data_IF_123277057441
#
_entry.id   IF_123277057441
#
_cell.length_a   1.000
_cell.length_b   1.000
_cell.length_c   1.000
_cell.angle_alpha   90.00
_cell.angle_beta   90.00
_cell.angle_gamma   90.00
#
_symmetry.space_group_name_H-M   'P 1'
#
loop_
_entity.id
_entity.type
_entity.pdbx_description
1 polymer ?
#
# COMPACT_ATOMS: atom_id res chain seq x y z
N UNK A 1 31.06 -38.20 -2.61
CA UNK A 1 30.08 -37.93 -3.72
C UNK A 1 28.47 -37.80 -3.46
N UNK A 2 28.29 -37.01 -2.28
CA UNK A 2 27.10 -36.75 -1.77
C UNK A 2 27.09 -35.46 -1.95
N UNK A 3 27.70 -34.97 -2.32
CA UNK A 3 27.28 -32.73 -1.92
C UNK A 3 26.82 -32.48 -3.10
N UNK A 4 26.82 -32.72 -4.23
CA UNK A 4 26.69 -31.89 -5.60
C UNK A 4 25.31 -32.06 -5.79
N UNK A 5 24.29 -33.25 -5.69
CA UNK A 5 22.98 -33.27 -5.81
C UNK A 5 22.44 -31.69 -5.04
N UNK A 6 22.64 -31.72 -3.74
CA UNK A 6 21.55 -31.04 -3.03
C UNK A 6 21.80 -29.74 -3.30
N UNK A 7 22.90 -29.81 -3.57
CA UNK A 7 23.50 -27.94 -4.11
C UNK A 7 22.25 -27.56 -5.60
N UNK A 8 22.48 -28.41 -6.51
CA UNK A 8 21.12 -28.67 -7.39
C UNK A 8 19.81 -28.68 -7.40
N UNK A 9 19.48 -29.17 -6.03
CA UNK A 9 17.97 -29.12 -6.19
C UNK A 9 17.60 -27.96 -5.61
N UNK A 10 18.43 -27.12 -4.84
CA UNK A 10 18.34 -25.87 -3.56
C UNK A 10 18.23 -24.67 -4.89
N UNK A 11 18.92 -24.85 -6.06
CA UNK A 11 19.25 -23.29 -6.89
C UNK A 11 17.99 -24.10 -8.18
N UNK A 12 17.64 -24.94 -8.29
CA UNK A 12 16.61 -25.74 -9.10
C UNK A 12 14.82 -25.01 -8.31
N UNK A 13 15.32 -24.99 -6.88
CA UNK A 13 13.73 -24.67 -6.60
C UNK A 13 13.58 -23.14 -6.26
N UNK A 14 14.87 -23.23 -6.17
CA UNK A 14 14.73 -21.16 -6.09
C UNK A 14 14.08 -20.14 -7.61
N UNK A 15 14.78 -21.17 -8.93
CA UNK A 15 14.57 -20.53 -9.87
C UNK A 15 13.35 -21.27 -10.37
N UNK A 16 12.66 -22.06 -9.51
CA UNK A 16 11.24 -22.24 -9.86
C UNK A 16 10.27 -21.57 -9.13
N UNK A 17 10.53 -21.34 -7.75
CA UNK A 17 9.82 -20.26 -7.38
C UNK A 17 9.87 -18.92 -7.80
N UNK A 18 11.22 -18.15 -8.06
CA UNK A 18 10.67 -17.08 -9.29
C UNK A 18 10.32 -16.90 -10.05
N UNK A 19 10.33 -17.74 -11.03
CA UNK A 19 9.43 -17.50 -11.94
C UNK A 19 8.15 -18.01 -12.11
N UNK A 20 7.46 -18.78 -11.30
CA UNK A 20 6.43 -18.63 -10.41
C UNK A 20 5.68 -17.31 -10.14
N UNK A 21 6.39 -16.45 -9.17
CA UNK A 21 5.96 -15.55 -8.74
C UNK A 21 5.77 -14.21 -9.86
N UNK A 22 6.83 -14.60 -10.85
CA UNK A 22 6.27 -13.79 -11.87
C UNK A 22 5.62 -13.87 -13.05
N UNK A 23 5.41 -14.94 -13.51
CA UNK A 23 3.85 -15.33 -13.68
C UNK A 23 2.68 -15.39 -13.31
N UNK A 24 2.48 -15.27 -11.61
CA UNK A 24 1.32 -15.14 -11.03
C UNK A 24 1.14 -13.62 -11.19
N UNK A 25 2.16 -12.58 -11.13
CA UNK A 25 1.54 -10.97 -11.20
C UNK A 25 0.87 -10.94 -12.62
N UNK A 26 1.04 -11.06 -13.79
CA UNK A 26 0.70 -10.95 -14.94
C UNK A 26 -0.58 -11.83 -14.80
N UNK A 27 -0.77 -12.82 -14.48
CA UNK A 27 -1.82 -13.89 -15.03
C UNK A 27 -2.98 -12.68 -13.66
N UNK A 28 -3.00 -12.57 -12.35
CA UNK A 28 -3.49 -12.11 -11.32
C UNK A 28 -4.03 -10.79 -12.20
N UNK A 29 -3.19 -10.15 -12.75
CA UNK A 29 -3.89 -9.03 -13.56
C UNK A 29 -4.55 -8.95 -14.30
N UNK A 30 -4.48 -9.74 -15.16
CA UNK A 30 -5.28 -10.38 -16.53
C UNK A 30 -6.73 -11.01 -16.13
N UNK A 31 -6.50 -11.73 -14.59
CA UNK A 31 -7.69 -11.87 -14.11
C UNK A 31 -8.59 -11.05 -13.27
N UNK A 32 -8.17 -9.70 -12.73
CA UNK A 32 -8.73 -9.10 -12.16
C UNK A 32 -8.10 -7.30 -12.56
N UNK A 33 -8.42 -6.95 -14.07
CA UNK A 33 -8.06 -5.87 -14.12
C UNK A 33 -8.20 -5.03 -12.69
N UNK A 34 -8.49 -4.89 -11.95
CA UNK A 34 -8.14 -3.72 -10.72
C UNK A 34 -6.83 -3.68 -10.25
N UNK A 35 -6.57 -4.67 -10.23
CA UNK A 35 -4.89 -4.69 -9.42
C UNK A 35 -3.96 -3.87 -10.30
N UNK A 36 -3.92 -3.87 -11.66
CA UNK A 36 -3.32 -2.87 -12.10
C UNK A 36 -3.42 -1.67 -12.28
N UNK A 37 -4.38 -1.32 -11.36
CA UNK A 37 -4.58 0.09 -10.64
C UNK A 37 -3.23 0.05 -9.49
N UNK A 38 -2.42 -1.38 -8.93
CA UNK A 38 -1.61 -0.85 -8.11
C UNK A 38 -1.90 -0.72 -6.84
N UNK A 39 -1.44 0.69 -6.54
CA UNK A 39 -1.56 0.87 -4.70
C UNK A 39 -3.14 1.66 -4.66
N UNK A 40 -3.80 1.72 -5.99
CA UNK A 40 -5.35 2.11 -5.82
C UNK A 40 -6.35 0.48 -5.75
N UNK A 41 -5.34 -0.07 -5.93
CA UNK A 41 -6.67 -1.19 -5.42
C UNK A 41 -7.23 -1.53 -4.03
N UNK A 42 -8.41 -1.31 -4.06
CA UNK A 42 -9.56 -1.38 -3.27
C UNK A 42 -9.45 -2.23 -1.74
N UNK A 43 -9.21 -2.24 -0.53
CA UNK A 43 -9.06 -3.39 0.50
C UNK A 43 -9.79 -4.32 0.09
N UNK A 44 -9.03 -5.56 -0.26
CA UNK A 44 -9.22 -7.01 -0.45
C UNK A 44 -10.49 -6.98 0.29
N UNK A 45 -11.41 -8.04 0.31
CA UNK A 45 -12.49 -8.95 1.24
C UNK A 45 -11.59 -9.91 1.94
N UNK A 46 -11.50 -9.68 2.87
CA UNK A 46 -10.74 -10.56 4.33
C UNK A 46 -11.49 -12.34 4.74
N UNK A 47 -11.07 -13.09 3.88
CA UNK A 47 -12.11 -14.42 4.26
C UNK A 47 -10.81 -15.63 5.17
N UNK A 48 -9.64 -14.85 5.49
CA UNK A 48 -8.63 -16.07 6.11
C UNK A 48 -9.08 -16.02 7.43
N UNK A 49 -9.09 -17.19 8.09
CA UNK A 49 -9.56 -17.35 9.76
C UNK A 49 -7.60 -17.01 10.03
N UNK A 50 -8.08 -16.28 10.53
CA UNK A 50 -6.30 -16.21 12.07
C UNK A 50 -6.50 -17.55 12.62
N UNK A 51 -4.81 -18.16 12.82
CA UNK A 51 -4.76 -18.99 14.08
C UNK A 51 -5.21 -18.54 15.41
N UNK A 52 -6.01 -19.46 15.96
CA UNK A 52 -6.59 -19.27 17.50
C UNK A 52 -5.36 -18.73 18.90
N UNK A 53 -5.29 -18.17 19.30
CA UNK A 53 -4.13 -17.91 20.47
C UNK A 53 -3.96 -19.75 21.28
N UNK A 54 -2.36 -19.80 21.44
CA UNK A 54 -1.96 -20.74 22.43
C UNK A 54 -2.95 -20.86 23.44
N UNK A 55 -2.67 -22.00 24.01
CA UNK A 55 -3.00 -22.74 25.11
C UNK A 55 -2.79 -21.59 26.60
N UNK A 56 -3.59 -20.86 27.27
CA UNK A 56 -3.55 -20.41 28.39
C UNK A 56 -3.07 -19.07 27.89
N UNK A 57 -2.35 -18.34 26.49
CA UNK A 57 -2.13 -17.06 26.42
C UNK A 57 -3.95 -16.21 25.64
N UNK A 58 -3.48 -15.01 26.27
CA UNK A 58 -4.68 -14.19 25.87
C UNK A 58 -4.54 -12.66 25.55
N UNK A 59 -4.92 -11.78 24.21
CA UNK A 59 -4.79 -10.76 24.04
C UNK A 59 -5.09 -9.80 24.69
N UNK A 60 -3.85 -8.91 24.87
CA UNK A 60 -4.27 -7.80 25.64
C UNK A 60 -4.11 -6.37 25.11
N UNK A 61 -3.28 -6.38 23.87
CA UNK A 61 -2.69 -5.16 22.91
C UNK A 61 -2.43 -5.31 21.93
N UNK A 62 -3.02 -4.13 20.94
CA UNK A 62 -3.03 -4.31 19.53
C UNK A 62 -2.32 -3.36 19.37
N UNK A 63 -0.86 -3.45 18.23
CA UNK A 63 -0.13 -1.93 18.27
C UNK A 63 -0.89 -1.66 16.05
N UNK A 64 -1.12 -1.03 15.62
CA UNK A 64 -1.59 -1.02 14.73
C UNK A 64 -0.91 0.37 13.60
N UNK A 65 -0.39 0.13 12.15
CA UNK A 65 -0.07 0.95 11.62
C UNK A 65 -0.92 1.11 10.43
N UNK A 66 -1.95 1.94 9.67
CA UNK A 66 -2.99 1.47 8.80
C UNK A 66 -2.62 3.00 7.31
N UNK A 67 -2.35 2.69 6.12
CA UNK A 67 -2.98 3.27 5.29
C UNK A 67 -4.49 4.22 4.96
N UNK A 68 -4.61 4.90 4.56
CA UNK A 68 -5.71 6.06 4.33
C UNK A 68 -6.61 4.86 4.03
N UNK A 69 -8.11 4.96 4.03
CA UNK A 69 -8.95 3.72 3.07
C UNK A 69 -9.38 4.38 1.56
N UNK A 70 -9.71 3.94 0.78
CA UNK A 70 -10.47 4.36 -0.70
C UNK A 70 -10.62 5.73 -0.43
N UNK A 71 -10.07 6.64 -1.60
CA UNK A 71 -9.94 8.10 -1.99
C UNK A 71 -10.28 8.46 -3.14
N UNK A 72 -10.88 9.21 -3.37
CA UNK A 72 -10.98 9.98 -4.62
C UNK A 72 -9.54 10.65 -5.61
N UNK A 73 -9.09 10.26 -6.77
CA UNK A 73 -8.19 11.06 -7.62
C UNK A 73 -7.97 12.27 -6.93
N UNK A 74 -6.14 12.65 -6.82
CA UNK A 74 -5.80 13.60 -5.87
C UNK A 74 -5.88 14.95 -6.78
N UNK A 75 -6.67 15.36 -7.37
CA UNK A 75 -7.19 16.46 -8.06
C UNK A 75 -8.49 15.99 -9.27
N UNK A 76 -8.59 17.28 -10.18
CA UNK A 76 -9.41 17.01 -11.02
C UNK A 76 -9.56 17.30 -12.31
N UNK A 77 -7.72 17.27 -12.05
CA UNK A 77 -7.08 17.59 -13.66
C UNK A 77 -7.34 16.68 -14.49
N UNK A 78 -7.13 15.04 -14.43
CA UNK A 78 -6.94 14.13 -15.03
C UNK A 78 -8.61 14.45 -16.07
N UNK A 79 -9.53 14.31 -15.01
CA UNK A 79 -11.12 14.13 -15.71
C UNK A 79 -11.36 15.92 -16.46
N UNK A 80 -10.97 17.07 -16.16
CA UNK A 80 -10.93 18.12 -16.94
C UNK A 80 -10.67 18.32 -18.37
N UNK A 81 -9.19 17.81 -18.11
CA UNK A 81 -7.93 17.93 -19.33
C UNK A 81 -8.68 17.08 -20.42
N UNK A 82 -9.30 15.35 -20.00
CA UNK A 82 -9.82 14.56 -20.64
C UNK A 82 -11.27 14.84 -21.37
N UNK A 83 -12.21 15.37 -20.83
CA UNK A 83 -13.43 16.04 -20.97
C UNK A 83 -13.17 17.36 -21.73
N UNK A 84 -12.65 18.05 -21.47
CA UNK A 84 -12.17 19.50 -22.82
C UNK A 84 -11.47 18.80 -23.95
N UNK A 85 -10.44 17.75 -24.00
CA UNK A 85 -10.16 17.36 -25.29
C UNK A 85 -11.16 16.45 -26.31
N UNK A 86 -11.77 15.60 -25.53
CA UNK A 86 -12.97 15.11 -26.25
C UNK A 86 -14.02 16.01 -26.86
N UNK A 87 -14.28 16.95 -25.51
CA UNK A 87 -15.37 18.00 -25.71
C UNK A 87 -15.45 18.83 -27.71
N UNK A 88 -13.82 19.43 -27.85
CA UNK A 88 -13.03 19.64 -28.57
C UNK A 88 -13.44 19.01 -29.63
N UNK A 89 -12.67 17.81 -29.77
CA UNK A 89 -12.71 16.88 -30.54
C UNK A 89 -14.23 16.60 -31.05
N UNK A 90 -15.20 16.06 -30.30
CA UNK A 90 -16.58 16.23 -30.48
C UNK A 90 -17.30 17.86 -31.22
N UNK A 91 -17.05 18.52 -31.11
CA UNK A 91 -17.10 19.90 -31.75
C UNK A 91 -16.43 20.17 -33.28
N UNK A 92 -15.49 19.46 -33.38
CA UNK A 92 -14.92 20.02 -34.52
C UNK A 92 -15.30 18.47 -35.52
N UNK A 93 -15.75 17.40 -35.05
CA UNK A 93 -16.07 16.22 -35.81
C UNK A 93 -15.41 15.17 -35.85
N UNK A 94 -14.30 15.31 -35.21
CA UNK A 94 -13.07 14.19 -35.39
C UNK A 94 -13.19 13.73 -33.87
N UNK A 95 -14.03 13.07 -33.02
CA UNK A 95 -14.56 11.91 -32.34
C UNK A 95 -15.10 10.86 -32.72
N UNK A 96 -14.24 9.75 -32.43
CA UNK A 96 -14.74 7.94 -32.95
C UNK A 96 -16.35 8.09 -32.17
N UNK A 97 -17.22 6.98 -32.14
CA UNK A 97 -18.01 6.41 -31.16
C UNK A 97 -18.14 6.30 -30.01
N UNK A 98 -17.02 5.49 -30.07
CA UNK A 98 -16.02 5.26 -28.66
C UNK A 98 -15.57 6.64 -27.59
N UNK A 99 -15.03 7.25 -28.47
CA UNK A 99 -14.41 8.83 -28.16
C UNK A 99 -15.85 9.44 -27.36
N UNK A 100 -16.94 9.60 -28.46
CA UNK A 100 -18.72 9.79 -27.22
C UNK A 100 -19.42 9.01 -26.37
N UNK A 101 -18.84 7.88 -26.50
CA UNK A 101 -19.23 7.10 -25.22
C UNK A 101 -18.29 7.42 -24.08
N UNK A 102 -17.09 6.92 -23.98
CA UNK A 102 -16.34 7.64 -22.76
C UNK A 102 -16.10 9.26 -22.55
N UNK A 103 -16.67 10.00 -23.42
CA UNK A 103 -17.07 11.68 -22.88
C UNK A 103 -18.06 11.73 -22.00
N UNK A 104 -19.24 10.79 -22.73
CA UNK A 104 -20.92 10.61 -21.55
C UNK A 104 -20.27 9.89 -19.92
N UNK A 105 -19.35 8.74 -20.25
CA UNK A 105 -18.92 7.98 -18.88
C UNK A 105 -18.28 9.03 -17.91
N UNK A 106 -17.55 10.09 -18.58
CA UNK A 106 -16.36 10.81 -17.72
C UNK A 106 -17.36 11.90 -17.27
N UNK A 107 -18.29 12.39 -17.83
CA UNK A 107 -19.39 13.21 -17.54
C UNK A 107 -20.29 12.66 -16.43
N UNK A 108 -20.44 11.83 -16.02
CA UNK A 108 -21.06 10.75 -15.28
C UNK A 108 -20.50 10.95 -13.76
N UNK A 109 -19.39 10.32 -14.10
CA UNK A 109 -18.41 10.15 -12.96
C UNK A 109 -17.76 10.99 -12.35
N UNK A 110 -17.69 12.36 -13.57
CA UNK A 110 -17.05 13.41 -12.65
C UNK A 110 -18.38 14.99 -11.76
N UNK A 111 -19.33 14.30 -12.21
CA UNK A 111 -20.95 14.73 -11.02
C UNK A 111 -20.21 14.39 -9.86
N UNK A 112 -19.62 12.70 -9.42
CA UNK A 112 -19.26 12.39 -7.92
C UNK A 112 -18.11 12.77 -7.93
N UNK A 113 -17.16 12.74 -8.74
CA UNK A 113 -15.82 13.70 -8.07
C UNK A 113 -15.62 14.56 -8.38
N UNK A 114 -15.89 15.37 -8.86
CA UNK A 114 -15.34 16.36 -9.01
C UNK A 114 -15.63 17.56 -7.81
N UNK A 115 -14.24 18.16 -7.41
CA UNK A 115 -13.94 18.89 -6.11
C UNK A 115 -13.66 18.12 -4.69
N UNK A 116 -13.92 16.95 -4.96
CA UNK A 116 -13.25 15.92 -4.05
C UNK A 116 -12.27 15.73 -3.93
N UNK A 117 -10.86 16.11 -4.90
CA UNK A 117 -9.64 15.63 -5.06
C UNK A 117 -8.77 14.93 -3.89
N UNK A 118 -8.80 13.71 -3.72
CA UNK A 118 -8.18 13.29 -2.44
C UNK A 118 -8.90 13.20 -1.28
N UNK A 119 -10.46 13.36 -1.16
CA UNK A 119 -11.17 12.96 -0.31
C UNK A 119 -11.38 11.40 0.05
N UNK A 120 -11.38 10.85 1.53
CA UNK A 120 -11.60 10.00 1.54
C UNK A 120 -12.94 9.17 1.26
N UNK A 121 -13.30 8.33 0.74
CA UNK A 121 -14.66 7.88 -0.34
C UNK A 121 -15.31 7.34 0.90
N UNK A 122 -16.64 6.80 0.89
CA UNK A 122 -17.77 6.13 1.76
C UNK A 122 -16.67 4.70 1.62
N UNK A 123 -16.67 4.49 0.31
CA UNK A 123 -16.27 3.20 0.84
C UNK A 123 -14.64 2.76 1.72
N UNK A 124 -13.95 4.00 1.25
CA UNK A 124 -12.64 4.22 2.39
C UNK A 124 -13.38 4.21 3.32
N UNK A 125 -14.24 4.67 4.26
CA UNK A 125 -14.63 4.73 5.53
C UNK A 125 -15.38 3.29 6.22
N UNK A 126 -15.87 2.91 5.22
CA UNK A 126 -16.36 1.07 5.43
C UNK A 126 -15.29 0.73 5.56
N UNK A 127 -14.31 0.53 4.44
CA UNK A 127 -13.05 -0.58 5.05
C UNK A 127 -12.48 -0.37 6.13
N UNK A 128 -12.57 0.75 7.18
CA UNK A 128 -11.80 1.30 7.97
C UNK A 128 -12.34 0.67 9.34
N UNK A 129 -14.12 1.12 9.07
CA UNK A 129 -14.92 0.90 9.85
C UNK A 129 -14.85 -1.40 10.34
N UNK A 130 -14.61 -1.50 8.73
CA UNK A 130 -14.64 -3.06 8.93
C UNK A 130 -13.70 -3.72 9.52
N UNK A 131 -12.62 -2.59 9.62
CA UNK A 131 -11.17 -3.28 9.90
C UNK A 131 -11.15 -3.57 10.98
N UNK A 132 -11.63 -2.29 11.84
CA UNK A 132 -11.62 -2.06 13.37
C UNK A 132 -12.94 -2.89 13.98
N UNK A 133 -13.90 -3.23 13.34
CA UNK A 133 -14.86 -4.57 13.68
C UNK A 133 -14.44 -5.66 13.90
N UNK A 134 -13.54 -6.18 12.82
CA UNK A 134 -13.02 -7.49 12.89
C UNK A 134 -11.96 -8.08 13.88
N UNK A 135 -11.13 -6.60 13.66
CA UNK A 135 -10.43 -6.56 15.11
C UNK A 135 -11.00 -6.71 15.92
N UNK A 136 -11.82 -5.96 16.87
CA UNK A 136 -12.61 -6.15 17.65
C UNK A 136 -13.22 -7.39 18.27
N UNK A 137 -13.62 -8.06 17.32
CA UNK A 137 -13.82 -9.56 16.94
C UNK A 137 -13.03 -10.52 17.65
N UNK A 138 -12.06 -10.34 16.92
CA UNK A 138 -10.26 -11.59 16.47
C UNK A 138 -10.10 -11.58 18.46
N UNK A 139 -10.14 -10.51 18.82
CA UNK A 139 -9.21 -9.78 19.54
C UNK A 139 -9.52 -9.27 20.95
N UNK A 140 -11.36 -9.67 21.91
CA UNK A 140 -12.45 -9.57 22.30
C UNK A 140 -11.37 -8.74 23.68
N UNK A 141 -11.10 -9.82 24.70
CA UNK A 141 -10.15 -9.62 25.48
C UNK A 141 -9.09 -8.40 25.54
N UNK A 142 -8.80 -7.72 24.29
CA UNK A 142 -7.73 -7.13 24.18
C UNK A 142 -8.79 -5.64 24.86
N UNK A 143 -10.12 -5.74 24.19
CA UNK A 143 -11.04 -4.37 24.09
C UNK A 143 -12.27 -4.87 25.53
N UNK A 144 -12.16 -5.64 26.01
CA UNK A 144 -13.04 -5.45 27.05
C UNK A 144 -13.15 -4.67 28.26
N UNK A 145 -13.98 -4.33 28.85
CA UNK A 145 -13.84 -3.24 30.13
C UNK A 145 -13.14 -1.63 29.79
N UNK A 146 -13.15 -1.22 30.76
CA UNK A 146 -12.84 0.16 30.92
C UNK A 146 -10.91 0.06 29.99
N UNK A 147 -11.00 0.31 29.15
CA UNK A 147 -9.49 0.04 28.51
C UNK A 147 -9.29 1.50 27.22
N UNK A 148 -8.16 1.57 27.47
CA UNK A 148 -7.74 2.96 26.61
C UNK A 148 -7.24 2.68 25.02
N UNK A 149 -7.71 3.24 23.76
CA UNK A 149 -6.97 3.28 22.74
C UNK A 149 -6.85 4.56 22.48
N UNK A 150 -5.04 4.80 21.86
CA UNK A 150 -4.53 6.02 21.60
C UNK A 150 -4.78 6.16 20.19
N UNK A 151 -5.19 6.92 19.08
CA UNK A 151 -5.53 7.06 17.69
C UNK A 151 -4.86 8.07 17.34
N UNK A 152 -3.57 7.99 16.47
CA UNK A 152 -2.73 8.76 15.93
C UNK A 152 -3.12 8.99 14.54
N UNK A 153 -2.73 10.03 14.03
CA UNK A 153 -3.04 10.14 12.07
C UNK A 153 -1.93 11.10 11.90
N UNK A 154 -1.52 11.38 10.74
CA UNK A 154 -0.86 12.38 9.78
C UNK A 154 -1.81 13.56 9.56
N UNK A 155 -1.34 14.95 9.86
CA UNK A 155 -2.06 15.76 9.76
C UNK A 155 -3.12 16.29 8.08
N UNK A 156 -2.74 15.06 7.49
CA UNK A 156 -3.76 14.71 6.30
C UNK A 156 -5.34 14.15 6.56
N UNK A 157 -6.30 14.95 6.23
CA UNK A 157 -7.15 15.26 6.32
C UNK A 157 -8.40 13.58 6.36
N UNK A 158 -7.66 13.05 5.35
CA UNK A 158 -8.69 11.41 5.27
C UNK A 158 -7.99 10.83 5.83
N UNK A 159 -6.59 10.73 6.23
CA UNK A 159 -6.06 9.93 7.15
C UNK A 159 -6.68 10.19 8.79
N UNK A 160 -7.05 11.47 9.20
CA UNK A 160 -7.91 11.48 10.40
C UNK A 160 -9.33 11.24 9.86
N UNK A 161 -9.62 11.12 8.62
CA UNK A 161 -11.23 10.13 8.64
C UNK A 161 -11.46 9.03 8.63
N UNK A 162 -10.15 8.77 8.25
CA UNK A 162 -9.62 6.90 8.15
C UNK A 162 -9.79 6.76 9.59
N UNK A 163 -9.00 6.86 10.69
CA UNK A 163 -9.03 7.31 11.67
C UNK A 163 -10.37 7.54 12.93
N UNK A 164 -10.86 7.86 12.16
CA UNK A 164 -12.37 8.33 13.02
C UNK A 164 -13.24 7.32 12.46
N UNK A 165 -13.24 6.92 11.45
CA UNK A 165 -14.32 5.88 11.04
C UNK A 165 -14.12 4.54 11.50
N UNK A 166 -12.22 4.29 11.70
CA UNK A 166 -11.56 2.95 12.48
C UNK A 166 -12.11 2.62 13.91
N UNK A 167 -12.15 4.33 14.62
CA UNK A 167 -12.29 4.13 16.02
C UNK A 167 -14.35 3.98 15.83
N UNK A 168 -14.90 4.63 15.31
CA UNK A 168 -16.43 4.21 15.11
C UNK A 168 -16.39 3.29 14.85
N UNK A 169 -16.02 2.14 14.43
CA UNK A 169 -15.97 0.57 14.29
C UNK A 169 -15.77 -0.15 15.84
N UNK A 170 -14.67 0.03 16.37
CA UNK A 170 -14.08 0.08 17.94
C UNK A 170 -15.31 -0.22 19.19
N UNK A 171 -16.38 1.39 18.63
CA UNK A 171 -16.74 2.26 19.83
C UNK A 171 -18.32 1.45 19.55
N UNK A 172 -18.44 1.18 18.02
CA UNK A 172 -19.73 0.30 17.53
C UNK A 172 -20.15 -1.11 18.53
N UNK A 173 -18.91 -1.85 18.95
CA UNK A 173 -18.55 -2.94 19.43
C UNK A 173 -18.24 -2.61 20.84
N UNK A 174 -17.56 -1.85 21.91
CA UNK A 174 -16.56 -1.71 22.81
C UNK A 174 -17.19 -0.40 22.82
N UNK A 175 -18.59 0.40 23.51
CA UNK A 175 -18.59 1.69 23.94
C UNK A 175 -18.26 2.17 24.88
N UNK A 176 -17.71 1.56 25.96
CA UNK A 176 -17.33 1.55 27.01
C UNK A 176 -15.18 2.02 26.73
N UNK A 177 -15.08 2.10 25.73
CA UNK A 177 -13.36 2.42 25.06
C UNK A 177 -12.89 3.85 24.99
N UNK A 178 -12.29 4.20 26.33
CA UNK A 178 -11.54 5.57 25.57
C UNK A 178 -10.81 5.63 25.10
N UNK A 179 -10.73 6.21 24.32
CA UNK A 179 -10.14 6.72 22.72
C UNK A 179 -9.74 8.01 22.89
N UNK A 180 -8.35 8.43 22.89
CA UNK A 180 -7.61 9.51 22.43
C UNK A 180 -7.11 9.89 21.17
N UNK A 181 -7.50 10.73 20.47
CA UNK A 181 -7.51 11.44 19.42
C UNK A 181 -6.50 12.15 19.20
N UNK A 182 -5.42 12.05 18.33
CA UNK A 182 -4.64 12.96 17.78
C UNK A 182 -3.93 13.20 16.45
N UNK A 183 -3.94 14.62 16.25
CA UNK A 183 -3.76 14.45 14.94
C UNK A 183 -2.50 16.21 14.67
N UNK A 184 -2.00 15.93 14.95
CA UNK A 184 -0.17 16.71 14.98
C UNK A 184 0.56 16.40 14.38
N UNK A 185 1.62 17.98 14.03
CA UNK A 185 2.66 18.03 13.34
C UNK A 185 3.67 17.17 14.33
N UNK A 186 3.89 17.08 15.86
CA UNK A 186 4.76 16.59 16.16
C UNK A 186 4.78 14.88 16.20
N UNK A 187 3.89 14.46 15.64
CA UNK A 187 3.51 12.94 14.97
C UNK A 187 3.86 13.13 13.81
N UNK A 188 4.35 13.50 12.92
CA UNK A 188 5.08 13.59 11.70
C UNK A 188 6.05 13.27 11.87
N UNK A 189 7.15 13.37 12.30
CA UNK A 189 8.60 12.55 13.06
C UNK A 189 8.86 11.27 13.09
N UNK A 190 7.47 10.14 13.49
CA UNK A 190 7.31 9.00 12.96
C UNK A 190 6.21 8.41 11.95
N UNK A 191 5.21 9.21 12.17
CA UNK A 191 3.51 8.76 10.92
C UNK A 191 4.26 8.90 9.74
N UNK A 192 5.30 10.09 9.40
CA UNK A 192 5.57 10.64 8.22
C UNK A 192 6.93 10.92 7.63
N UNK A 193 7.83 9.99 8.51
CA UNK A 193 8.97 10.93 8.48
C UNK A 193 9.88 10.40 7.75
N UNK A 194 10.57 11.55 6.96
CA UNK A 194 11.61 11.49 5.57
C UNK A 194 13.10 12.33 5.44
N UNK A 195 13.81 12.03 5.52
CA UNK A 195 15.06 12.69 5.92
C UNK A 195 15.38 13.25 4.24
N UNK A 196 15.76 14.63 4.24
CA UNK A 196 16.04 15.50 3.26
C UNK A 196 17.12 14.42 2.10
N UNK A 197 18.11 13.46 2.58
CA UNK A 197 18.88 12.57 1.58
C UNK A 197 17.82 11.58 0.81
N UNK A 198 16.46 11.30 1.64
CA UNK A 198 15.87 10.47 1.56
C UNK A 198 14.96 11.07 0.12
N UNK A 199 14.48 11.98 0.79
CA UNK A 199 13.78 13.39 -0.42
C UNK A 199 14.66 13.56 -2.08
N UNK A 200 15.68 13.70 -1.55
CA UNK A 200 16.63 13.98 -2.80
C UNK A 200 16.65 12.55 -3.51
N UNK A 201 16.87 11.54 -3.24
CA UNK A 201 16.95 10.01 -3.70
C UNK A 201 15.68 10.37 -4.82
N UNK A 202 14.43 10.01 -3.69
CA UNK A 202 12.90 9.90 -4.33
C UNK A 202 12.49 10.50 -5.34
N UNK A 203 13.32 11.92 -5.60
CA UNK A 203 12.75 13.20 -6.52
C UNK A 203 12.58 12.52 -7.36
N UNK A 204 11.09 12.83 -8.15
CA UNK A 204 10.64 12.20 -9.53
C UNK A 204 11.58 12.97 -10.55
N UNK A 205 12.01 13.94 -10.66
CA UNK A 205 12.96 15.06 -11.50
C UNK A 205 14.15 14.62 -11.76
N UNK A 206 15.05 14.35 -10.64
CA UNK A 206 16.38 14.17 -10.43
C UNK A 206 17.30 13.51 -9.97
N UNK A 207 16.38 12.63 -9.34
CA UNK A 207 16.42 11.23 -8.75
C UNK A 207 17.52 10.46 -9.34
N UNK A 208 18.97 9.80 -8.80
CA UNK A 208 19.47 8.93 -9.82
C UNK A 208 19.07 7.86 -10.65
N UNK A 209 17.71 7.26 -10.57
CA UNK A 209 16.82 6.58 -11.01
C UNK A 209 16.50 6.84 -12.08
N UNK A 210 15.93 8.46 -12.41
CA UNK A 210 14.64 9.07 -13.21
C UNK A 210 14.98 8.82 -14.07
N UNK A 211 16.49 8.45 -15.00
CA UNK A 211 16.04 8.52 -16.60
C UNK A 211 16.61 7.06 -17.04
N UNK A 212 16.49 5.89 -16.13
CA UNK A 212 16.38 4.66 -16.07
C UNK A 212 14.78 4.61 -16.30
N UNK A 213 14.04 5.16 -15.48
CA UNK A 213 12.32 5.18 -15.42
C UNK A 213 12.72 5.20 -16.51
N UNK A 214 12.38 6.73 -17.47
CA UNK A 214 12.24 7.41 -18.19
C UNK A 214 11.91 6.46 -19.92
N UNK A 215 13.18 5.67 -19.82
CA UNK A 215 13.47 4.67 -20.46
C UNK A 215 12.18 3.61 -20.76
N UNK A 216 12.60 2.92 -19.74
CA UNK A 216 11.54 1.63 -18.87
C UNK A 216 9.69 2.37 -19.33
N UNK A 217 9.76 3.67 -19.11
CA UNK A 217 8.26 4.22 -19.46
C UNK A 217 8.03 4.01 -20.98
N UNK A 218 9.34 4.67 -21.64
CA UNK A 218 9.33 4.91 -23.01
C UNK A 218 8.68 3.29 -23.64
N UNK A 219 9.32 2.40 -23.35
CA UNK A 219 9.26 0.82 -24.03
C UNK A 219 8.06 0.53 -23.45
N UNK A 220 7.34 1.06 -22.80
CA UNK A 220 6.10 0.15 -22.00
C UNK A 220 4.82 0.87 -22.34
N UNK A 221 4.94 2.25 -22.27
CA UNK A 221 3.31 3.01 -22.65
C UNK A 221 4.07 3.22 -23.99
N UNK A 222 2.59 2.56 -24.54
CA UNK A 222 2.13 2.58 -26.04
C UNK A 222 0.84 3.15 -26.69
N UNK A 223 0.69 4.41 -26.42
CA UNK A 223 -0.66 5.21 -26.24
C UNK A 223 -1.20 5.46 -27.69
N UNK A 224 -0.42 4.91 -28.74
CA UNK A 224 -1.47 5.07 -30.37
C UNK A 224 -2.47 4.69 -29.96
N UNK A 225 -2.38 3.26 -30.20
CA UNK A 225 -3.90 1.86 -30.40
C UNK A 225 -4.69 3.10 -29.49
N UNK A 226 -4.51 3.59 -28.03
CA UNK A 226 -5.85 4.00 -27.19
C UNK A 226 -5.91 5.43 -28.01
N UNK A 227 -5.24 6.39 -27.88
CA UNK A 227 -5.65 8.07 -28.76
C UNK A 227 -6.33 7.32 -30.16
N UNK A 228 -6.14 6.57 -31.11
CA UNK A 228 -6.51 6.34 -32.61
C UNK A 228 -7.73 5.54 -32.68
N UNK A 229 -8.35 4.64 -30.95
CA UNK A 229 -9.50 4.59 -31.18
C UNK A 229 -10.23 5.48 -30.30
N UNK A 230 -10.20 6.26 -29.78
CA UNK A 230 -10.78 8.20 -29.83
C UNK A 230 -11.61 8.91 -30.16
N UNK A 231 -10.37 8.74 -31.55
CA UNK A 231 -10.25 10.21 -32.36
C UNK A 231 -10.43 9.58 -33.53
N UNK A 232 -10.85 10.55 -35.01
CA UNK A 232 -10.95 9.61 -36.34
C UNK A 232 -10.14 11.12 -37.09
N UNK A 233 -9.68 11.89 -36.63
CA UNK A 233 -9.08 12.51 -37.19
C UNK A 233 -7.10 12.69 -37.18
N UNK A 234 -6.36 12.65 -37.97
CA UNK A 234 -5.01 12.25 -37.70
C UNK A 234 -4.17 13.71 -37.31
N UNK A 235 -5.10 14.69 -38.23
CA UNK A 235 -4.15 15.90 -37.99
C UNK A 235 -4.77 16.86 -36.34
N UNK A 236 -6.08 16.87 -36.01
CA UNK A 236 -6.70 16.61 -34.93
C UNK A 236 -5.50 16.08 -33.74
N UNK A 237 -5.53 14.59 -33.75
CA UNK A 237 -4.22 13.87 -33.04
C UNK A 237 -2.90 14.70 -32.93
N UNK A 238 -2.82 14.65 -33.89
CA UNK A 238 -1.02 15.24 -34.32
C UNK A 238 -0.84 16.75 -33.54
N UNK A 239 -1.80 17.66 -33.84
CA UNK A 239 -2.27 19.44 -33.50
C UNK A 239 -2.61 19.47 -31.85
N UNK A 240 -2.88 18.45 -31.50
CA UNK A 240 -3.89 18.26 -30.32
C UNK A 240 -4.13 18.05 -28.94
N UNK A 241 -3.40 16.56 -29.51
CA UNK A 241 -3.44 15.30 -28.46
C UNK A 241 -1.70 15.14 -28.06
N UNK A 242 -1.92 15.27 -26.71
CA UNK A 242 -0.70 14.50 -26.01
C UNK A 242 -1.23 12.77 -26.00
N UNK A 243 -0.26 12.10 -26.64
CA UNK A 243 -0.78 10.97 -26.34
C UNK A 243 -0.51 10.19 -24.76
N UNK A 244 0.59 10.11 -24.41
CA UNK A 244 1.04 9.93 -23.07
C UNK A 244 0.18 10.69 -21.97
N UNK A 245 0.73 11.65 -22.19
CA UNK A 245 -0.50 12.31 -20.68
C UNK A 245 -1.93 12.11 -20.95
N UNK A 246 -2.61 12.01 -22.29
CA UNK A 246 -3.93 11.15 -22.57
C UNK A 246 -4.37 10.04 -21.87
N UNK A 247 -2.62 9.33 -22.16
CA UNK A 247 -3.19 7.80 -21.45
C UNK A 247 -3.14 7.55 -20.44
N UNK A 248 -2.19 8.14 -19.26
CA UNK A 248 -2.05 8.39 -18.32
C UNK A 248 -3.19 8.87 -17.47
N UNK A 249 -3.80 10.01 -17.80
CA UNK A 249 -5.10 10.57 -17.48
C UNK A 249 -6.32 9.28 -17.28
N UNK A 250 -6.60 8.72 -18.62
CA UNK A 250 -7.36 7.68 -18.73
C UNK A 250 -6.91 6.42 -17.45
N UNK A 251 -5.72 5.62 -17.49
CA UNK A 251 -5.61 4.79 -16.35
C UNK A 251 -5.32 5.59 -15.12
N UNK A 252 -4.83 6.55 -14.51
CA UNK A 252 -5.51 6.73 -13.34
C UNK A 252 -6.78 7.05 -13.11
N UNK A 253 -7.78 7.77 -14.17
CA UNK A 253 -9.33 7.60 -13.96
C UNK A 253 -9.46 5.95 -13.95
N UNK A 254 -9.32 5.27 -14.60
CA UNK A 254 -9.80 3.80 -14.39
C UNK A 254 -9.61 3.21 -13.20
N UNK A 255 -8.22 3.04 -12.38
CA UNK A 255 -7.90 2.70 -11.54
C UNK A 255 -8.64 3.00 -10.25
N UNK A 256 -9.17 4.40 -10.19
CA UNK A 256 -10.23 5.00 -9.08
C UNK A 256 -11.46 4.66 -9.33
N UNK A 257 -12.00 3.78 -10.50
CA UNK A 257 -13.34 3.60 -10.36
C UNK A 257 -13.59 2.11 -9.43
N UNK A 258 -12.76 1.24 -8.79
CA UNK A 258 -13.04 0.72 -7.80
C UNK A 258 -13.25 1.47 -6.55
N UNK A 259 -12.96 2.63 -5.79
CA UNK A 259 -12.66 3.53 -5.00
C UNK A 259 -13.84 4.38 -4.81
N UNK A 260 -14.79 4.52 -5.84
CA UNK A 260 -16.05 5.18 -6.06
C UNK A 260 -17.30 5.02 -5.75
N UNK A 261 -18.22 5.60 -5.66
CA UNK A 261 -19.65 4.73 -5.19
C UNK A 261 -20.43 4.49 -6.93
N UNK A 262 -19.93 5.42 -8.12
CA UNK A 262 -20.58 4.96 -9.26
C UNK A 262 -20.08 3.68 -9.58
N UNK A 263 -20.57 2.44 -9.95
CA UNK A 263 -19.91 1.76 -9.75
C UNK A 263 -20.61 0.58 -11.56
N UNK A 264 -21.51 1.76 -12.38
CA UNK A 264 -22.07 0.95 -13.60
C UNK A 264 -21.65 1.50 -14.75
N UNK A 265 -20.10 1.68 -14.18
CA UNK A 265 -19.24 2.61 -15.42
C UNK A 265 -17.92 1.87 -15.20
N UNK A 266 -17.09 1.52 -16.20
CA UNK A 266 -15.87 1.13 -16.23
C UNK A 266 -15.20 2.06 -17.37
N UNK A 267 -13.71 1.97 -17.39
CA UNK A 267 -12.62 2.70 -18.34
C UNK A 267 -11.37 1.70 -18.73
N UNK A 268 -11.79 -0.10 -17.85
CA UNK A 268 -10.76 -0.56 -18.45
C UNK A 268 -10.69 -1.24 -20.05
N UNK A 269 -12.03 -1.23 -20.17
CA UNK A 269 -12.46 -1.53 -21.48
C UNK A 269 -11.96 -0.97 -22.78
N UNK A 270 -11.57 0.79 -22.38
CA UNK A 270 -10.53 1.03 -23.44
C UNK A 270 -9.36 0.85 -24.09
N UNK A 271 -8.84 0.27 -22.85
CA UNK A 271 -7.46 -0.77 -22.80
C UNK A 271 -6.95 -1.88 -23.10
N UNK A 272 -6.19 -3.09 -23.52
CA UNK A 272 -5.77 -3.78 -23.45
C UNK A 272 -5.58 -4.34 -22.30
N UNK A 273 -5.49 -6.14 -21.95
CA UNK A 273 -4.73 -6.17 -20.70
C UNK A 273 -3.12 -5.95 -20.57
N UNK A 274 -2.83 -6.09 -21.97
CA UNK A 274 -1.38 -6.01 -22.15
C UNK A 274 -0.68 -4.48 -21.64
N UNK A 275 -1.68 -3.56 -22.41
CA UNK A 275 -1.68 -2.36 -22.39
C UNK A 275 -1.52 -1.88 -20.31
N UNK A 276 -2.27 -2.26 -20.08
CA UNK A 276 -2.76 -2.59 -18.44
C UNK A 276 -1.58 -2.79 -17.73
N UNK A 277 -1.20 -4.34 -18.18
CA UNK A 277 0.45 -4.41 -17.48
C UNK A 277 1.15 -3.94 -17.71
N UNK A 278 1.45 -3.36 -18.62
CA UNK A 278 2.89 -2.77 -19.35
C UNK A 278 2.81 -1.56 -18.48
N UNK A 279 1.64 -0.57 -18.41
CA UNK A 279 1.86 0.91 -17.32
C UNK A 279 1.78 0.72 -16.09
N UNK A 280 1.03 -0.35 -15.55
CA UNK A 280 1.44 -0.77 -13.84
C UNK A 280 2.55 -1.51 -13.78
N UNK A 281 3.63 -2.13 -14.92
CA UNK A 281 5.21 -2.33 -14.29
C UNK A 281 5.61 -0.91 -14.26
N UNK A 282 5.40 0.24 -14.66
CA UNK A 282 6.00 1.39 -14.82
C UNK A 282 5.65 2.04 -13.30
N UNK A 283 4.11 1.59 -12.84
CA UNK A 283 3.78 2.19 -11.35
C UNK A 283 4.36 1.66 -10.39
N UNK A 284 4.19 0.14 -10.28
CA UNK A 284 4.93 -0.62 -9.70
C UNK A 284 6.79 -0.38 -9.33
N UNK A 285 7.48 -0.28 -10.62
CA UNK A 285 8.42 -0.32 -10.16
C UNK A 285 8.81 1.43 -9.52
N UNK A 286 7.81 2.65 -10.03
CA UNK A 286 8.08 4.22 -9.52
C UNK A 286 7.71 4.03 -7.62
N UNK A 287 7.13 2.84 -7.34
CA UNK A 287 6.52 2.66 -6.19
C UNK A 287 7.40 1.99 -5.08
N UNK A 288 7.78 0.91 -5.55
CA UNK A 288 9.17 0.37 -5.23
C UNK A 288 10.27 1.07 -5.51
N UNK A 289 10.86 1.95 -6.66
CA UNK A 289 11.92 2.57 -6.14
C UNK A 289 12.13 3.79 -4.99
N UNK A 290 10.69 4.52 -4.85
CA UNK A 290 10.31 5.49 -3.83
C UNK A 290 10.13 4.69 -2.32
N UNK A 291 9.51 3.59 -2.19
CA UNK A 291 9.38 3.94 -1.11
C UNK A 291 10.10 2.03 -0.25
N UNK A 292 10.00 1.47 -1.35
CA UNK A 292 10.80 0.05 -0.90
C UNK A 292 12.72 -0.32 -0.38
N UNK A 293 12.98 -1.20 -0.67
CA UNK A 293 14.24 -1.67 -0.59
C UNK A 293 15.11 -1.40 -2.10
N UNK A 294 15.17 -0.83 -2.76
CA UNK A 294 15.77 -0.47 -4.58
C UNK A 294 17.17 -0.51 -3.67
N UNK A 295 18.20 -1.56 -4.43
CA UNK A 295 19.35 -1.91 -4.21
C UNK A 295 19.94 -0.39 -4.27
N UNK A 296 19.56 0.15 -5.49
CA UNK A 296 20.55 1.38 -5.42
C UNK A 296 20.50 2.60 -4.28
N UNK A 297 19.56 2.12 -3.65
CA UNK A 297 19.42 3.43 -2.28
C UNK A 297 19.70 3.20 -1.11
N UNK A 298 20.22 1.80 -1.20
CA UNK A 298 21.37 1.40 0.11
C UNK A 298 20.98 1.49 1.37
N UNK A 299 19.64 1.01 1.34
CA UNK A 299 18.84 1.23 2.74
C UNK A 299 18.04 2.41 2.80
N UNK A 300 18.31 3.44 2.46
CA UNK A 300 18.40 4.96 2.87
C UNK A 300 16.56 5.14 2.58
N UNK A 301 16.09 4.57 1.41
CA UNK A 301 14.19 4.72 1.68
C UNK A 301 13.90 3.99 2.63
N UNK A 302 14.24 2.33 3.23
CA UNK A 302 13.83 2.00 4.02
C UNK A 302 14.11 2.16 5.16
N UNK A 303 15.19 3.01 5.81
CA UNK A 303 15.39 3.69 6.32
C UNK A 303 14.08 4.44 7.22
N UNK A 304 13.60 5.37 6.06
CA UNK A 304 12.50 6.32 7.24
C UNK A 304 11.34 5.98 7.35
N UNK A 305 11.39 4.15 7.98
CA UNK A 305 10.81 3.59 8.65
C UNK A 305 11.08 3.40 10.12
N UNK A 306 12.36 3.91 10.27
CA UNK A 306 13.10 3.59 11.44
C UNK A 306 12.21 4.13 12.82
N UNK A 307 12.23 5.61 12.63
CA UNK A 307 11.52 6.79 13.64
C UNK A 307 9.96 5.82 14.17
N UNK A 308 9.45 5.29 13.12
CA UNK A 308 8.22 4.25 13.26
C UNK A 308 8.72 3.26 13.97
N UNK A 309 9.21 2.55 13.80
CA UNK A 309 9.56 0.99 14.46
C UNK A 309 9.70 1.27 15.63
N UNK A 310 10.92 2.49 15.96
CA UNK A 310 11.18 2.96 17.50
C UNK A 310 9.81 3.25 18.54
N UNK A 311 9.24 4.20 17.29
CA UNK A 311 7.87 4.49 18.04
C UNK A 311 6.90 2.90 18.64
N UNK A 312 6.74 2.16 18.02
CA UNK A 312 6.04 1.11 17.67
C UNK A 312 6.47 -0.14 19.17
N UNK A 313 7.91 -0.12 19.21
CA UNK A 313 8.84 -0.61 20.17
C UNK A 313 8.37 0.01 21.53
N UNK A 314 8.54 1.11 21.85
CA UNK A 314 8.61 1.61 22.74
C UNK A 314 6.97 1.89 23.30
N UNK A 315 5.87 1.87 22.24
CA UNK A 315 4.23 2.13 22.73
C UNK A 315 4.13 0.47 23.60
N UNK A 316 4.72 -0.43 23.00
CA UNK A 316 4.52 -1.63 23.35
C UNK A 316 4.91 -2.14 24.54
N UNK A 317 6.17 -1.29 25.02
CA UNK A 317 7.00 -2.29 26.50
C UNK A 317 5.93 -1.02 27.12
N UNK A 318 5.14 0.23 26.90
CA UNK A 318 4.54 1.14 27.88
C UNK A 318 3.29 0.34 28.21
N UNK A 319 2.94 -0.64 27.14
CA UNK A 319 1.39 -1.22 26.98
C UNK A 319 1.87 -2.41 27.77
N UNK A 320 2.74 -3.12 27.86
CA UNK A 320 3.28 -4.24 28.86
C UNK A 320 3.30 -4.05 30.57
N UNK A 321 3.81 -3.03 30.70
CA UNK A 321 4.21 -2.47 31.72
C UNK A 321 2.88 -1.54 32.60
N UNK A 322 1.83 -1.04 31.95
CA UNK A 322 1.04 -0.28 32.37
C UNK A 322 -0.38 -1.07 32.19
N UNK A 323 -0.59 -1.58 31.65
CA UNK A 323 -1.59 -2.50 31.13
C UNK A 323 -3.09 -2.34 31.26
N UNK A 324 -3.12 -1.02 31.13
CA UNK A 324 -4.38 -0.56 30.69
C UNK A 324 -4.74 -0.33 29.23
N UNK A 325 -3.70 -0.16 28.65
CA UNK A 325 -3.63 0.42 27.34
C UNK A 325 -4.46 -1.04 26.41
N UNK A 326 -5.24 -0.52 25.32
CA UNK A 326 -5.79 -1.56 24.27
C UNK A 326 -5.20 -1.83 23.18
N UNK A 327 -4.90 -0.32 22.54
CA UNK A 327 -4.14 -0.65 21.29
C UNK A 327 -3.89 0.76 21.18
N UNK A 328 -2.63 1.39 20.40
CA UNK A 328 -2.46 1.95 19.63
C UNK A 328 -2.06 1.98 17.86
N UNK A 329 -3.17 2.87 17.68
CA UNK A 329 -3.52 2.90 16.51
C UNK A 329 -2.63 4.16 15.73
N UNK A 330 -2.29 3.91 14.61
CA UNK A 330 -1.78 5.24 13.80
C UNK A 330 -1.98 4.99 11.94
N UNK A 331 -2.53 6.06 11.69
CA UNK A 331 -3.08 6.45 10.31
C UNK A 331 -1.89 7.30 9.69
N UNK A 332 -1.88 6.64 8.14
CA UNK A 332 -0.63 7.46 7.34
C UNK A 332 -0.79 6.49 5.74
N UNK A 333 0.03 6.63 4.89
CA UNK A 333 -0.08 7.06 3.80
C UNK A 333 0.88 5.89 3.61
N UNK A 334 0.84 4.94 2.23
CA UNK A 334 1.56 4.30 1.40
C UNK A 334 3.26 4.42 1.49
N UNK A 335 3.28 5.71 1.43
CA UNK A 335 4.98 5.64 1.47
C UNK A 335 6.04 5.65 2.82
N UNK A 336 4.75 5.14 4.05
CA UNK A 336 5.14 4.53 5.18
C UNK A 336 4.93 3.47 5.50
N UNK A 337 3.64 2.28 4.80
CA UNK A 337 3.71 1.10 4.80
C UNK A 337 4.69 0.21 3.96
N UNK A 338 5.25 0.64 2.95
CA UNK A 338 6.31 0.22 2.21
C UNK A 338 7.16 -0.02 3.06
N UNK A 339 7.98 1.13 3.51
CA UNK A 339 9.13 1.04 4.15
C UNK A 339 8.70 0.44 5.58
N UNK A 340 8.16 0.11 6.04
CA UNK A 340 7.57 -0.40 7.10
C UNK A 340 7.90 -2.00 6.78
N UNK A 341 7.16 -2.41 5.85
CA UNK A 341 7.30 -3.70 5.50
C UNK A 341 8.55 -4.36 5.21
N UNK A 342 9.35 -3.24 4.41
CA UNK A 342 10.93 -3.88 4.53
C UNK A 342 11.53 -3.72 5.36
N UNK A 343 11.49 -2.57 6.19
CA UNK A 343 11.89 -2.44 7.44
C UNK A 343 11.69 -4.19 8.23
N UNK A 344 10.82 -4.32 8.16
CA UNK A 344 10.62 -5.39 9.44
C UNK A 344 10.31 -7.11 8.38
N UNK A 345 10.75 -6.77 7.58
CA UNK A 345 11.12 -7.94 6.30
C UNK A 345 10.05 -8.82 6.60
N UNK A 346 8.49 -8.51 6.04
CA UNK A 346 7.61 -9.02 6.53
C UNK A 346 7.42 -9.67 5.21
N UNK A 347 7.15 -11.27 5.52
CA UNK A 347 6.77 -12.02 3.45
C UNK A 347 8.18 -11.79 2.34
N UNK A 348 9.47 -11.06 2.72
CA UNK A 348 10.02 -10.73 1.16
C UNK A 348 9.94 -9.03 1.05
N UNK A 349 8.86 -8.30 1.31
CA UNK A 349 9.17 -7.16 0.91
C UNK A 349 10.10 -6.52 0.98
N UNK A 350 11.14 -7.12 1.85
CA UNK A 350 12.48 -6.04 1.97
C UNK A 350 13.53 -6.57 0.47
N UNK A 351 12.74 -7.49 -0.60
CA UNK A 351 13.47 -7.37 -1.79
C UNK A 351 14.45 -6.64 -2.55
N UNK A 352 15.88 -6.74 -2.87
CA UNK A 352 16.58 -5.47 -3.13
C UNK A 352 16.98 -5.88 -4.97
N UNK A 353 15.75 -5.17 -5.41
CA UNK A 353 15.80 -5.07 -7.03
C UNK A 353 16.79 -4.16 -7.99
N UNK A 354 17.44 -4.77 -8.78
CA UNK A 354 18.30 -3.66 -9.73
C UNK A 354 17.69 -3.18 -10.45
N UNK A 355 16.87 -3.66 -11.64
CA UNK A 355 16.84 -3.79 -12.67
C UNK A 355 14.95 -3.43 -12.68
N UNK A 356 15.13 -2.36 -13.10
CA UNK A 356 13.10 -1.97 -13.35
C UNK A 356 12.30 -3.34 -14.12
N UNK A 357 12.99 -3.64 -15.04
CA UNK A 357 12.39 -5.20 -15.79
C UNK A 357 12.05 -6.40 -14.92
N UNK A 358 12.53 -6.63 -13.54
CA UNK A 358 13.15 -7.08 -12.81
C UNK A 358 11.79 -7.27 -11.45
N UNK A 359 11.46 -6.22 -11.10
CA UNK A 359 11.02 -5.28 -9.81
C UNK A 359 9.78 -6.32 -10.11
N UNK A 360 8.66 -6.19 -11.19
CA UNK A 360 7.09 -7.07 -10.88
C UNK A 360 7.29 -8.65 -11.01
N UNK A 361 8.62 -8.96 -10.55
CA UNK A 361 8.57 -10.58 -10.58
C UNK A 361 8.94 -10.60 -9.59
N UNK A 362 9.43 -9.72 -8.43
CA UNK A 362 10.11 -9.86 -7.15
C UNK A 362 8.95 -9.39 -5.94
N UNK A 363 8.30 -8.37 -6.74
CA UNK A 363 7.30 -7.38 -5.79
C UNK A 363 6.55 -6.40 -6.36
N UNK A 364 5.61 -6.81 -5.89
CA UNK A 364 4.00 -5.81 -6.39
C UNK A 364 3.68 -5.00 -5.36
N UNK A 365 3.13 -3.64 -5.89
CA UNK A 365 2.24 -2.86 -4.82
C UNK A 365 1.23 -2.84 -4.60
N UNK A 366 0.13 -3.22 -5.25
CA UNK A 366 -1.06 -3.99 -5.17
C UNK A 366 -1.42 -5.36 -4.09
N UNK A 367 0.37 -6.15 -3.36
CA UNK A 367 -0.14 -7.00 -2.98
C UNK A 367 0.52 -5.97 -1.43
N UNK A 368 1.50 -5.27 -1.17
CA UNK A 368 2.06 -4.19 -0.40
C UNK A 368 1.30 -3.61 0.40
N UNK A 369 0.38 -2.68 -0.95
CA UNK A 369 -0.16 -1.56 -0.12
C UNK A 369 -1.40 -1.29 -0.71
N UNK A 370 -2.40 -1.64 -1.00
CA UNK A 370 -3.72 -1.59 -1.73
C UNK A 370 -4.36 -0.31 -0.50
N UNK A 371 -5.60 -0.18 -1.14
CA UNK A 371 -6.33 1.46 -0.03
C UNK A 371 -6.82 0.50 1.06
N UNK A 372 -6.57 1.51 2.48
CA UNK A 372 -6.61 0.81 3.70
C UNK A 372 -5.46 -0.11 4.13
N UNK A 373 -4.79 -0.58 3.57
CA UNK A 373 -3.63 -1.45 3.78
C UNK A 373 -3.19 -1.41 5.55
N UNK A 374 -2.88 -2.15 5.95
CA UNK A 374 -2.27 -2.14 7.62
C UNK A 374 -1.36 -3.32 7.84
N UNK A 375 -0.82 -3.06 8.99
CA UNK A 375 0.58 -3.60 9.55
C UNK A 375 -0.27 -3.83 10.81
N UNK A 376 -0.59 -4.68 11.52
CA UNK A 376 -1.07 -4.94 13.25
C UNK A 376 0.29 -6.32 13.97
N UNK A 377 0.44 -5.71 15.27
CA UNK A 377 1.06 -6.27 15.74
C UNK A 377 0.19 -6.80 17.13
N UNK A 378 -0.23 -8.19 17.09
CA UNK A 378 -1.63 -8.71 18.24
C UNK A 378 -0.27 -9.13 19.49
N UNK A 379 -0.53 -8.85 20.66
CA UNK A 379 0.30 -9.16 22.44
C UNK A 379 -0.65 -9.86 22.84
N UNK A 380 0.37 -11.06 23.50
CA UNK A 380 -0.59 -12.01 24.23
C UNK A 380 0.05 -12.23 25.58
N UNK A 381 -0.87 -12.86 26.63
CA UNK A 381 -0.01 -12.51 27.71
C UNK A 381 -0.38 -14.32 28.39
N UNK A 382 0.46 -14.72 29.10
CA UNK A 382 -0.14 -15.62 29.65
C UNK A 382 -0.13 -15.25 31.62
N UNK A 383 -0.75 -16.40 32.36
CA UNK A 383 -0.78 -16.51 33.96
C UNK A 383 0.96 -15.76 34.35
N UNK A 384 1.98 -16.63 33.96
CA UNK A 384 3.14 -16.60 34.27
C UNK A 384 3.49 -15.20 33.88
N UNK A 385 3.02 -14.26 33.20
CA UNK A 385 3.77 -13.36 32.39
C UNK A 385 4.34 -13.11 31.00
N UNK A 386 4.71 -14.25 30.13
CA UNK A 386 5.12 -14.56 29.35
C UNK A 386 4.36 -13.48 27.89
N UNK A 387 4.85 -13.27 27.11
CA UNK A 387 4.31 -12.70 26.11
C UNK A 387 4.82 -13.16 24.59
N UNK A 388 3.69 -13.57 23.96
CA UNK A 388 4.08 -13.50 22.11
C UNK A 388 3.20 -12.86 22.04
N UNK A 389 3.95 -12.47 20.70
CA UNK A 389 3.19 -11.66 19.25
C UNK A 389 2.73 -12.39 18.19
N UNK A 390 2.13 -12.18 17.64
CA UNK A 390 1.37 -12.54 15.79
C UNK A 390 1.93 -10.80 15.50
N UNK A 391 2.14 -11.00 14.12
CA UNK A 391 2.17 -10.07 12.84
C UNK A 391 0.99 -10.50 12.11
N UNK A 392 0.57 -9.25 11.47
CA UNK A 392 -0.37 -9.30 10.61
C UNK A 392 -0.49 -8.40 9.38
N UNK A 393 -0.03 -8.73 8.08
CA UNK A 393 -0.29 -7.67 7.25
C UNK A 393 -1.59 -8.00 6.60
N UNK A 394 -2.29 -6.51 6.51
CA UNK A 394 -3.33 -6.43 5.96
C UNK A 394 -4.42 -7.76 6.34
N UNK A 395 -4.50 -8.23 7.77
CA UNK A 395 -5.40 -8.91 8.47
C UNK A 395 -5.05 -10.29 8.00
N UNK A 396 -3.98 -10.52 7.51
CA UNK A 396 -3.28 -11.95 7.12
C UNK A 396 -1.91 -12.15 8.20
N UNK A 397 -2.06 -13.22 8.41
CA UNK A 397 -0.77 -13.57 9.07
C UNK A 397 -0.03 -13.74 8.45
N UNK A 398 1.51 -13.06 8.60
CA UNK A 398 2.93 -12.91 7.82
C UNK A 398 4.29 -13.45 8.95
N UNK A 399 5.27 -13.78 8.13
CA UNK A 399 6.20 -14.54 8.39
C UNK A 399 7.33 -13.36 8.77
N UNK A 400 8.19 -12.96 9.89
CA UNK A 400 8.83 -12.31 10.01
C UNK A 400 10.45 -13.27 10.03
N UNK A 401 11.86 -12.66 10.27
CA UNK A 401 12.91 -13.51 9.93
C UNK A 401 13.03 -13.35 11.55
N UNK A 402 12.83 -13.95 12.48
CA UNK A 402 12.81 -14.21 14.01
C UNK A 402 12.35 -15.52 14.30
N UNK A 403 13.65 -16.61 14.55
CA UNK A 403 12.92 -18.21 14.29
C UNK A 403 12.02 -18.06 15.59
N UNK A 404 10.73 -19.23 15.75
CA UNK A 404 9.82 -19.35 16.31
C UNK A 404 9.58 -21.04 15.82
N UNK A 405 9.55 -21.98 16.95
CA UNK A 405 8.68 -23.36 16.75
C UNK A 405 6.85 -23.15 16.97
N UNK A 406 6.14 -21.99 17.09
CA UNK A 406 4.93 -21.64 17.23
C UNK A 406 4.24 -21.16 16.17
N UNK A 407 4.79 -20.82 15.33
CA UNK A 407 4.02 -20.25 13.99
C UNK A 407 2.41 -19.72 14.33
N UNK A 408 2.08 -18.52 13.71
CA UNK A 408 1.95 -17.56 13.71
C UNK A 408 2.85 -17.04 14.82
N UNK A 409 3.27 -17.61 16.00
CA UNK A 409 3.48 -17.02 16.88
C UNK A 409 5.16 -16.55 17.65
N UNK A 410 5.48 -15.46 18.07
CA UNK A 410 6.59 -15.07 18.41
C UNK A 410 6.87 -14.57 19.62
N UNK A 411 8.07 -15.03 20.32
CA UNK A 411 8.25 -14.47 21.59
C UNK A 411 8.51 -13.31 21.85
N UNK A 412 8.22 -11.98 22.56
CA UNK A 412 7.95 -10.64 22.46
C UNK A 412 9.46 -10.67 22.60
N UNK A 413 10.66 -11.06 23.81
CA UNK A 413 11.77 -10.71 23.88
C UNK A 413 12.69 -10.81 22.88
N UNK A 414 12.79 -11.87 22.00
CA UNK A 414 13.85 -12.41 20.29
C UNK A 414 12.87 -10.96 19.59
N UNK A 415 12.08 -11.11 19.54
CA UNK A 415 11.41 -9.88 18.57
C UNK A 415 11.64 -8.84 18.73
N UNK A 416 11.51 -8.03 20.11
CA UNK A 416 12.19 -6.66 20.38
C UNK A 416 13.90 -6.67 20.19
N UNK A 417 14.40 -7.64 20.57
CA UNK A 417 15.83 -7.78 20.26
C UNK A 417 16.40 -8.05 18.94
N UNK A 418 15.74 -8.55 17.80
CA UNK A 418 15.46 -8.42 15.96
C UNK A 418 15.68 -6.75 15.94
N UNK A 419 14.83 -6.51 16.12
CA UNK A 419 14.04 -5.17 15.68
C UNK A 419 15.33 -3.82 15.92
N UNK A 420 15.13 -4.11 17.34
CA UNK A 420 16.88 -3.49 17.96
C UNK A 420 18.15 -3.03 17.30
N UNK A 421 18.16 -4.23 16.93
CA UNK A 421 19.50 -4.79 16.48
C UNK A 421 19.01 -4.03 14.55
N UNK A 422 18.59 -4.96 14.02
CA UNK A 422 17.82 -4.64 12.71
C UNK A 422 18.20 -3.26 12.71
N UNK A 423 17.38 -2.00 14.18
CA UNK A 423 17.32 -0.25 13.74
C UNK A 423 19.12 0.02 13.65
N UNK A 424 19.54 -0.32 14.08
CA UNK A 424 21.14 -0.21 14.77
C UNK A 424 21.93 -0.34 13.33
N UNK A 425 22.09 -1.54 12.50
CA UNK A 425 22.49 -2.21 11.28
C UNK A 425 21.96 -1.01 10.33
N UNK A 426 20.85 -0.67 10.10
CA UNK A 426 19.72 0.23 9.04
C UNK A 426 20.87 1.32 9.09
N UNK A 427 20.72 2.28 10.15
CA UNK A 427 21.09 3.73 10.54
C UNK A 427 23.33 3.20 10.13
N UNK A 428 23.21 2.67 10.77
CA UNK A 428 24.82 2.09 10.29
C UNK A 428 25.63 2.29 9.17
N UNK A 429 24.08 1.06 8.29
CA UNK A 429 24.41 1.20 7.11
C UNK A 429 24.18 2.97 5.78
N UNK A 430 22.92 3.29 6.56
CA UNK A 430 22.87 4.30 6.07
C UNK A 430 23.75 5.86 6.06
N UNK A 431 24.48 5.71 7.52
CA UNK A 431 25.57 6.61 7.69
C UNK A 431 26.78 6.32 6.52
N UNK A 432 27.53 5.06 6.45
CA UNK A 432 28.20 4.26 5.74
C UNK A 432 27.85 4.86 4.26
N UNK A 433 27.14 5.24 3.64
CA UNK A 433 26.72 5.38 2.06
C UNK A 433 27.82 6.48 2.23
N UNK A 434 28.45 6.20 0.58
CA UNK A 434 29.52 6.77 0.11
C UNK A 434 28.51 7.53 -1.11
#
# INVERSE_FOLDING_TARGET
MISIRHTLLTLTIALAANGAMAQTSCEEISADLNKSGGVYLAYPEVTTRQTPAPKGYTPFYVSHYGRHGSRYLLGDGDFTMTISLLEKAENEGCITPLGKDVLQRLRKVFTETRGRGGDLTPLGARQHKGIAERMARNYPEAFRGKRRVFARSTVVYRCAMSMAAFCDGLKGIYPQLSIDYEMTERNMSYLNYHTDESNKFTHGETGPWVEEYRKFEAEHVKPARLVNSLFSDADFIRCQVNPEKLAWAFYWIASDMQDIETKDVTFYDIFTPQELFDMWQCVNYRFYIGNANPQMSDGLVMANASTLVENILECADKAISNGDMAADLRFGHDGNVIPLLALLQIDGFDVEVRKPEEVYKHWADFKATPMASNIQIVFFRNKAGNIIVKFLHNEKECHIPVATDSWPYYKWSDVKNYYQNRLKQIKQRVANRK
#
